data_IF_644992806494
#
_entry.id   IF_644992806494
#
_cell.length_a   1.000
_cell.length_b   1.000
_cell.length_c   1.000
_cell.angle_alpha   90.00
_cell.angle_beta   90.00
_cell.angle_gamma   90.00
#
_symmetry.space_group_name_H-M   'P 1'
#
loop_
_entity.id
_entity.type
_entity.pdbx_description
1 polymer ?
#
# COMPACT_ATOMS: atom_id res chain seq x y z
N UNK A 1 25.18 3.53 10.76
CA UNK A 1 23.58 2.71 9.66
C UNK A 1 22.51 4.11 9.60
N UNK A 2 21.57 4.69 8.26
CA UNK A 2 21.41 5.66 8.15
C UNK A 2 20.03 5.75 7.97
N UNK A 3 19.56 4.14 7.61
CA UNK A 3 18.00 3.94 7.46
C UNK A 3 17.65 2.55 8.11
N UNK A 4 16.54 2.44 8.33
CA UNK A 4 16.01 1.18 9.04
C UNK A 4 14.91 1.48 7.52
N UNK A 5 14.59 -0.04 6.53
CA UNK A 5 13.84 -0.42 5.68
C UNK A 5 12.87 -1.04 6.35
N UNK A 6 11.59 -0.99 6.99
CA UNK A 6 10.53 -1.61 7.22
C UNK A 6 9.62 -1.99 6.87
N UNK A 7 9.67 -3.26 6.82
CA UNK A 7 8.68 -4.46 5.78
C UNK A 7 7.85 -5.09 7.29
N UNK A 8 6.35 -4.71 7.02
CA UNK A 8 5.08 -5.42 7.70
C UNK A 8 4.50 -6.54 6.99
N UNK A 9 4.92 -7.49 7.52
CA UNK A 9 4.53 -8.86 6.30
C UNK A 9 3.17 -9.31 6.91
N UNK A 10 2.19 -9.78 5.97
CA UNK A 10 0.64 -10.26 5.85
C UNK A 10 1.21 -11.37 5.72
N UNK A 11 -0.03 -12.45 6.43
CA UNK A 11 -0.16 -13.55 6.38
C UNK A 11 -0.14 -14.10 4.84
N UNK A 12 -0.58 -13.38 4.13
CA UNK A 12 -0.59 -13.38 2.16
C UNK A 12 0.05 -13.19 2.03
N UNK A 13 1.28 -12.63 2.20
CA UNK A 13 2.54 -12.02 1.83
C UNK A 13 2.75 -12.84 0.27
N UNK A 14 3.28 -12.55 -0.93
CA UNK A 14 4.04 -12.82 -1.52
C UNK A 14 5.47 -13.43 -1.75
N UNK A 15 6.55 -14.15 -2.58
CA UNK A 15 7.50 -14.27 -2.22
C UNK A 15 8.45 -13.77 -1.30
N UNK A 16 8.63 -13.62 -0.43
CA UNK A 16 9.79 -12.68 1.13
C UNK A 16 10.90 -13.06 0.64
N UNK A 17 11.11 -14.20 -0.04
CA UNK A 17 13.19 -14.14 -0.65
C UNK A 17 13.22 -13.35 -1.79
N UNK A 18 12.28 -13.20 -2.27
CA UNK A 18 12.82 -12.66 -3.63
C UNK A 18 12.54 -11.07 -3.54
N UNK A 19 11.90 -10.39 -2.41
CA UNK A 19 11.72 -9.51 -1.70
C UNK A 19 12.96 -9.10 -1.04
N UNK A 20 13.56 -10.34 -0.31
CA UNK A 20 14.68 -9.68 0.45
C UNK A 20 16.02 -9.80 -0.36
N UNK A 21 16.12 -11.23 -1.07
CA UNK A 21 17.35 -11.03 -2.06
C UNK A 21 17.29 -9.32 -3.46
N UNK A 22 16.57 -8.89 -3.39
CA UNK A 22 16.51 -7.88 -3.63
C UNK A 22 17.27 -6.34 -2.99
N UNK A 23 17.33 -6.43 -2.28
CA UNK A 23 17.74 -5.63 -1.01
C UNK A 23 19.40 -5.96 -1.10
N UNK A 24 20.06 -7.15 -1.55
CA UNK A 24 21.48 -7.31 -2.01
C UNK A 24 21.97 -6.70 -2.56
N UNK A 25 21.13 -5.97 -3.60
CA UNK A 25 21.44 -5.38 -5.16
C UNK A 25 21.08 -3.77 -4.65
N UNK A 26 21.15 -3.07 -3.67
CA UNK A 26 20.85 -1.53 -3.57
C UNK A 26 22.05 -1.26 -3.66
N UNK A 27 22.34 0.05 -4.10
CA UNK A 27 23.22 1.44 -4.13
C UNK A 27 22.92 2.40 -3.29
N UNK A 28 23.67 2.76 -2.29
CA UNK A 28 25.02 2.30 -2.01
C UNK A 28 24.63 1.06 -1.40
N UNK A 29 26.01 0.42 -1.13
CA UNK A 29 26.25 -0.91 -0.78
C UNK A 29 25.83 -1.20 0.45
N UNK A 30 25.67 -2.61 1.03
CA UNK A 30 25.21 -3.02 1.97
C UNK A 30 25.71 -2.31 3.02
N UNK A 31 25.30 -1.97 4.66
CA UNK A 31 26.09 -1.75 5.62
C UNK A 31 25.52 -0.11 6.10
N UNK A 32 24.69 0.44 5.31
CA UNK A 32 24.24 2.24 4.82
C UNK A 32 23.09 2.10 5.62
N UNK A 33 22.43 0.34 5.22
CA UNK A 33 21.07 0.36 5.88
C UNK A 33 20.86 -1.28 6.83
N UNK A 34 19.62 -1.20 7.34
CA UNK A 34 18.74 -2.32 7.86
C UNK A 34 17.68 -2.71 6.99
N UNK A 35 17.16 -3.79 7.43
CA UNK A 35 16.06 -4.45 6.36
C UNK A 35 15.27 -4.97 8.10
N UNK A 36 14.32 -4.26 8.47
CA UNK A 36 13.71 -5.11 9.40
C UNK A 36 12.27 -5.46 9.26
N UNK A 37 11.68 -6.95 8.91
CA UNK A 37 11.00 -8.05 8.88
C UNK A 37 10.05 -8.05 9.52
N UNK A 38 8.94 -6.84 9.74
CA UNK A 38 7.77 -7.45 11.43
C UNK A 38 7.31 -8.61 10.80
N UNK A 39 6.82 -9.37 11.70
CA UNK A 39 6.02 -10.91 11.61
C UNK A 39 4.45 -10.65 12.11
N UNK A 40 3.78 -10.30 11.05
CA UNK A 40 2.35 -10.22 11.74
C UNK A 40 1.54 -10.59 11.48
N UNK A 41 1.64 -12.17 11.89
CA UNK A 41 1.20 -14.27 12.10
C UNK A 41 1.43 -14.66 10.94
N UNK A 42 2.81 -14.48 9.94
CA UNK A 42 3.36 -15.03 8.82
C UNK A 42 4.37 -16.12 9.03
N UNK A 43 4.49 -16.18 10.96
CA UNK A 43 6.05 -16.86 10.95
C UNK A 43 6.32 -17.94 10.27
N UNK A 44 5.84 -18.98 9.69
CA UNK A 44 6.56 -20.20 9.01
C UNK A 44 7.29 -19.67 7.67
N UNK A 45 7.07 -18.78 6.98
CA UNK A 45 7.36 -18.22 5.90
C UNK A 45 7.91 -17.31 5.77
N UNK A 46 8.52 -16.30 6.96
CA UNK A 46 9.19 -15.05 7.04
C UNK A 46 10.30 -15.85 7.86
N UNK A 47 10.56 -16.74 8.01
CA UNK A 47 11.60 -17.37 9.01
C UNK A 47 12.29 -18.40 8.20
N UNK A 48 11.35 -18.82 7.14
CA UNK A 48 12.51 -19.77 5.61
C UNK A 48 12.99 -18.96 4.73
N UNK A 49 12.44 -17.80 4.26
CA UNK A 49 13.10 -16.96 3.74
C UNK A 49 14.16 -16.06 4.19
N UNK A 50 14.06 -15.40 5.75
CA UNK A 50 15.06 -15.13 6.79
C UNK A 50 16.06 -15.97 6.39
N UNK A 51 16.16 -17.53 7.11
CA UNK A 51 17.38 -18.32 7.02
C UNK A 51 17.73 -18.45 5.74
N UNK A 52 17.21 -18.30 4.71
CA UNK A 52 17.67 -18.40 3.07
C UNK A 52 18.55 -17.37 3.11
N UNK A 53 18.05 -16.30 3.42
CA UNK A 53 18.25 -14.71 2.74
C UNK A 53 20.18 -14.77 3.50
N UNK A 54 19.98 -15.11 4.79
CA UNK A 54 21.00 -15.25 5.70
C UNK A 54 22.39 -15.81 5.67
N UNK A 55 21.77 -17.33 4.65
CA UNK A 55 22.63 -17.86 4.28
C UNK A 55 23.50 -17.20 3.36
N UNK A 56 22.80 -16.89 2.12
CA UNK A 56 23.00 -16.27 1.06
C UNK A 56 24.00 -15.02 0.91
N UNK A 57 23.55 -14.55 2.13
CA UNK A 57 24.17 -12.50 2.21
C UNK A 57 23.95 -12.08 3.65
N UNK A 58 25.19 -13.37 4.24
CA UNK A 58 25.57 -12.74 5.54
C UNK A 58 26.00 -11.44 6.23
N UNK A 59 26.20 -10.54 5.10
CA UNK A 59 26.49 -9.03 5.49
C UNK A 59 25.44 -7.87 5.32
N UNK A 60 23.93 -8.22 4.86
CA UNK A 60 22.98 -7.93 4.57
C UNK A 60 22.60 -7.54 6.27
N UNK A 61 22.53 -6.63 6.63
CA UNK A 61 21.29 -6.74 8.42
C UNK A 61 20.03 -6.78 8.29
N UNK A 62 19.97 -8.03 8.14
CA UNK A 62 17.88 -8.47 8.25
C UNK A 62 17.99 -8.73 9.53
N UNK A 63 16.89 -8.36 10.29
CA UNK A 63 16.70 -8.40 11.82
C UNK A 63 14.76 -8.49 11.58
N UNK A 64 14.37 -9.82 12.73
CA UNK A 64 13.11 -9.72 12.52
C UNK A 64 12.32 -9.49 13.68
N UNK A 65 11.31 -9.23 14.38
CA UNK A 65 10.48 -8.80 14.83
C UNK A 65 9.12 -8.97 15.04
N UNK A 66 8.54 -9.65 15.61
CA UNK A 66 7.46 -10.02 16.40
C UNK A 66 5.88 -8.58 16.13
N UNK A 67 5.32 -8.65 15.86
CA UNK A 67 3.90 -7.58 16.36
C UNK A 67 3.40 -8.10 17.49
N UNK A 68 3.00 -7.47 18.30
CA UNK A 68 2.41 -7.72 19.76
C UNK A 68 0.97 -7.88 19.54
N UNK A 69 0.76 -6.94 18.41
CA UNK A 69 -1.05 -7.69 18.03
C UNK A 69 -0.91 -7.81 16.43
N UNK A 70 -2.25 -8.57 16.11
CA UNK A 70 -2.27 -8.59 14.48
C UNK A 70 -2.97 -7.30 13.86
N UNK A 71 -2.70 -6.92 12.36
CA UNK A 71 -2.93 -5.89 12.31
C UNK A 71 -1.67 -4.72 11.01
N UNK A 72 -1.79 -4.64 9.82
CA UNK A 72 -0.84 -3.53 9.07
C UNK A 72 -0.25 -2.21 10.19
N UNK A 73 -0.79 -1.74 11.04
CA UNK A 73 -1.06 -0.63 11.97
C UNK A 73 0.15 -1.08 12.91
N UNK A 74 -0.07 -1.77 13.70
CA UNK A 74 0.34 -2.88 14.87
C UNK A 74 2.29 -2.90 14.51
N UNK A 75 2.02 -3.96 13.22
CA UNK A 75 3.35 -4.49 12.84
C UNK A 75 3.96 -3.34 12.51
N UNK A 76 3.57 -2.26 11.63
CA UNK A 76 4.56 -0.97 11.33
C UNK A 76 4.75 -0.42 12.61
N UNK A 77 3.89 -0.08 13.47
CA UNK A 77 4.36 0.95 14.41
C UNK A 77 5.63 -0.28 15.46
N UNK A 78 5.48 -1.52 15.73
CA UNK A 78 6.08 -2.17 16.50
C UNK A 78 7.83 -2.39 15.84
N UNK A 79 7.56 -2.59 14.37
CA UNK A 79 8.74 -2.08 13.28
C UNK A 79 9.45 -0.83 13.36
N UNK A 80 8.97 0.46 13.77
CA UNK A 80 9.40 1.75 13.95
C UNK A 80 9.68 2.08 15.32
N UNK A 81 9.33 1.16 16.33
CA UNK A 81 9.98 1.51 17.93
C UNK A 81 11.24 0.38 17.87
N UNK A 82 11.13 -0.28 17.06
CA UNK A 82 12.45 -1.35 16.80
C UNK A 82 13.73 -0.80 15.88
N UNK A 83 13.35 0.08 15.20
CA UNK A 83 14.02 0.58 14.25
C UNK A 83 15.08 1.25 14.89
N UNK A 84 16.49 1.10 14.50
CA UNK A 84 17.96 1.84 14.94
C UNK A 84 18.34 2.86 14.21
N UNK A 85 18.25 3.50 13.01
CA UNK A 85 18.01 4.50 12.20
C UNK A 85 17.32 5.49 12.74
N UNK A 86 17.58 6.85 11.74
CA UNK A 86 16.66 7.79 12.34
C UNK A 86 16.21 8.16 11.17
N UNK A 87 16.05 7.19 9.96
CA UNK A 87 15.42 7.19 8.74
C UNK A 87 14.55 5.67 8.86
N UNK A 88 13.42 6.17 8.81
CA UNK A 88 12.51 4.85 8.18
C UNK A 88 11.85 5.13 6.58
N UNK A 89 12.12 3.72 6.03
CA UNK A 89 11.44 3.34 4.90
C UNK A 89 10.43 2.79 4.87
N UNK A 90 9.14 2.49 4.79
CA UNK A 90 8.69 1.70 5.04
C UNK A 90 8.27 1.34 3.29
N UNK A 91 8.44 -0.56 3.33
CA UNK A 91 8.25 -0.71 2.04
C UNK A 91 7.37 -2.22 2.04
N UNK A 92 6.05 -2.40 1.17
CA UNK A 92 5.24 -3.30 0.97
C UNK A 92 5.59 -4.55 1.02
N UNK A 93 5.52 -5.80 1.71
CA UNK A 93 5.97 -7.07 1.55
C UNK A 93 5.77 -8.20 0.30
N UNK A 94 5.19 -7.47 -0.44
CA UNK A 94 4.98 -7.45 -2.49
C UNK A 94 5.68 -6.63 -3.33
N UNK A 95 6.37 -5.39 -3.09
CA UNK A 95 7.33 -5.13 -3.31
C UNK A 95 8.71 -4.82 -3.46
N UNK A 96 9.20 -5.52 -4.40
CA UNK A 96 10.75 -5.61 -5.20
C UNK A 96 11.36 -4.28 -5.84
N UNK A 97 12.00 -3.74 -4.41
CA UNK A 97 13.18 -2.65 -4.74
C UNK A 97 13.47 -2.95 -6.16
N UNK A 98 13.75 -1.07 -6.86
CA UNK A 98 14.21 -1.57 -7.94
C UNK A 98 15.89 -1.10 -6.85
N UNK A 99 17.39 -1.24 -7.82
CA UNK A 99 18.71 -0.95 -6.93
C UNK A 99 19.00 0.38 -6.41
N UNK A 100 18.10 1.96 -6.86
CA UNK A 100 18.15 2.52 -6.19
C UNK A 100 17.21 3.12 -5.00
N UNK A 101 16.24 2.26 -4.91
CA UNK A 101 15.23 2.90 -3.80
C UNK A 101 15.83 3.00 -2.59
N UNK A 102 16.63 2.20 -1.85
CA UNK A 102 16.99 2.66 -0.41
C UNK A 102 17.83 4.10 -0.82
N UNK A 103 18.47 4.22 -1.97
CA UNK A 103 19.80 5.26 -2.10
C UNK A 103 18.77 6.69 -2.15
N UNK A 104 18.11 6.16 -2.73
CA UNK A 104 17.20 7.47 -3.05
C UNK A 104 16.28 8.43 -1.69
N UNK A 105 15.45 6.97 -0.96
CA UNK A 105 15.22 7.54 0.26
C UNK A 105 16.16 8.20 1.38
N UNK A 106 17.26 7.64 1.31
CA UNK A 106 18.22 8.35 2.33
C UNK A 106 19.07 9.37 2.07
N UNK A 107 19.40 9.71 0.44
CA UNK A 107 19.89 11.01 0.18
C UNK A 107 19.19 12.12 0.26
N UNK A 108 17.60 11.39 0.24
CA UNK A 108 16.48 12.79 0.10
C UNK A 108 16.36 12.96 1.69
N UNK A 109 16.36 11.83 2.68
CA UNK A 109 15.65 12.43 3.74
C UNK A 109 17.30 13.08 4.55
N UNK A 110 18.40 12.88 4.31
CA UNK A 110 19.85 14.00 4.57
C UNK A 110 19.45 15.23 4.10
N UNK A 111 19.25 15.55 2.67
CA UNK A 111 19.21 16.28 1.90
C UNK A 111 18.40 17.70 2.46
N UNK A 112 17.55 17.41 3.30
CA UNK A 112 16.09 18.40 3.48
C UNK A 112 16.28 18.17 4.93
N UNK A 113 16.22 20.09 5.63
CA UNK A 113 16.39 20.42 6.72
C UNK A 113 15.37 20.63 7.72
N UNK A 114 14.04 20.20 6.98
CA UNK A 114 13.13 20.35 7.60
C UNK A 114 12.07 18.97 7.48
N UNK A 115 11.17 18.82 8.74
CA UNK A 115 10.47 17.47 8.35
C UNK A 115 9.48 17.12 6.89
N UNK A 116 9.76 16.24 6.34
CA UNK A 116 8.55 16.01 5.10
C UNK A 116 8.62 13.97 5.15
N UNK A 117 8.00 14.01 4.24
CA UNK A 117 7.59 12.70 4.00
C UNK A 117 8.35 12.47 2.19
N UNK A 118 8.73 11.84 2.23
CA UNK A 118 9.67 11.06 0.98
C UNK A 118 8.67 9.63 0.11
N UNK A 119 7.80 9.85 -0.74
CA UNK A 119 7.31 8.61 -1.44
C UNK A 119 7.67 8.15 -2.75
N UNK A 120 7.95 7.24 -3.35
CA UNK A 120 8.34 6.06 -3.84
C UNK A 120 7.39 5.97 -4.82
N UNK A 121 7.45 5.75 -6.50
CA UNK A 121 6.38 5.02 -7.34
C UNK A 121 6.72 3.85 -7.05
N UNK A 122 5.75 2.59 -7.24
CA UNK A 122 5.42 1.20 -7.78
C UNK A 122 4.21 1.37 -8.70
N UNK A 123 4.85 0.30 -9.78
CA UNK A 123 4.05 -0.37 -10.60
C UNK A 123 4.31 -1.86 -10.39
N UNK A 124 2.97 -2.49 -10.97
CA UNK A 124 3.33 -3.83 -11.14
C UNK A 124 4.64 -4.38 -11.90
N UNK A 125 5.01 -5.55 -11.76
CA UNK A 125 5.82 -6.11 -12.03
C UNK A 125 5.53 -6.43 -13.47
N UNK A 126 6.68 -6.38 -14.51
CA UNK A 126 6.76 -6.55 -16.02
C UNK A 126 5.23 -7.57 -16.21
N UNK A 127 5.93 -8.80 -16.13
CA UNK A 127 5.14 -10.10 -16.32
C UNK A 127 3.43 -9.59 -16.01
N UNK A 128 3.47 -8.70 -14.78
CA UNK A 128 1.94 -8.74 -14.28
C UNK A 128 1.19 -7.31 -15.30
N UNK A 129 1.61 -6.77 -15.86
CA UNK A 129 1.51 -5.17 -16.15
C UNK A 129 0.37 -5.36 -17.43
N UNK A 130 0.57 -6.39 -18.31
CA UNK A 130 -0.57 -7.32 -19.39
C UNK A 130 -2.09 -7.25 -18.99
N UNK A 131 -2.35 -7.39 -17.93
CA UNK A 131 -3.99 -7.41 -18.04
C UNK A 131 -4.47 -6.00 -17.97
N UNK A 132 -5.70 -6.45 -18.44
CA UNK A 132 -6.52 -5.14 -18.76
C UNK A 132 -6.74 -4.01 -17.42
N UNK A 133 -7.15 -4.73 -16.47
CA UNK A 133 -7.66 -4.54 -14.90
C UNK A 133 -6.39 -3.56 -14.35
N UNK A 134 -4.79 -4.65 -14.71
CA UNK A 134 -4.22 -4.03 -14.23
C UNK A 134 -3.73 -2.77 -14.42
N UNK A 135 -3.34 -3.17 -16.08
CA UNK A 135 -3.18 -1.31 -16.71
C UNK A 135 -3.87 -0.44 -16.67
N UNK A 136 -5.21 -0.54 -16.60
CA UNK A 136 -5.83 0.49 -15.89
C UNK A 136 -5.92 1.49 -14.81
N UNK A 137 -5.49 0.33 -13.61
CA UNK A 137 -5.30 0.73 -12.42
C UNK A 137 -3.72 1.39 -12.35
N UNK A 138 -2.82 1.66 -13.43
CA UNK A 138 -1.90 2.12 -12.78
C UNK A 138 -2.25 3.54 -13.94
N UNK A 139 -2.81 3.63 -15.00
CA UNK A 139 -3.20 4.62 -15.56
C UNK A 139 -3.65 5.55 -15.44
N UNK A 140 -4.80 5.27 -14.40
CA UNK A 140 -5.51 6.01 -13.86
C UNK A 140 -5.71 6.56 -12.33
N UNK A 141 -4.35 5.65 -12.25
CA UNK A 141 -3.73 6.29 -10.84
C UNK A 141 -4.68 5.59 -9.68
N UNK A 142 -5.28 4.47 -9.78
CA UNK A 142 -5.28 3.57 -8.86
C UNK A 142 -5.21 2.78 -8.12
N UNK A 143 -3.75 2.59 -8.40
CA UNK A 143 -2.34 2.05 -8.04
C UNK A 143 -1.48 3.08 -6.99
N UNK A 144 -1.70 2.81 -6.04
CA UNK A 144 -0.80 4.12 -5.30
C UNK A 144 -0.96 5.65 -5.53
N UNK A 145 -1.61 5.81 -6.74
CA UNK A 145 -1.93 7.49 -7.19
C UNK A 145 -0.67 7.76 -8.01
N UNK A 146 -0.05 6.92 -8.21
CA UNK A 146 1.32 6.95 -9.07
C UNK A 146 1.12 7.79 -10.36
N UNK A 147 0.33 7.77 -11.01
CA UNK A 147 -0.09 7.55 -12.70
C UNK A 147 -0.23 9.89 -12.15
N UNK A 148 -1.24 10.13 -11.10
CA UNK A 148 -1.19 11.46 -10.58
C UNK A 148 0.06 12.34 -10.19
N UNK A 149 1.06 11.40 -9.57
CA UNK A 149 2.41 12.11 -9.17
C UNK A 149 3.59 12.31 -10.27
N UNK A 150 3.42 11.60 -11.40
CA UNK A 150 4.77 11.20 -12.27
C UNK A 150 4.69 12.94 -12.90
N UNK A 151 3.56 13.43 -13.05
CA UNK A 151 3.48 14.81 -13.29
C UNK A 151 4.09 16.28 -12.95
N UNK A 152 3.94 15.90 -12.09
CA UNK A 152 4.32 17.02 -10.83
C UNK A 152 5.30 17.38 -9.72
N UNK A 153 5.91 15.56 -9.56
CA UNK A 153 6.60 15.84 -7.70
C UNK A 153 5.95 16.37 -6.80
N UNK A 154 4.78 17.14 -6.96
CA UNK A 154 4.12 17.40 -5.44
C UNK A 154 3.13 16.70 -5.46
N UNK A 155 2.76 15.84 -4.24
CA UNK A 155 1.63 15.53 -3.85
C UNK A 155 0.91 15.94 -2.93
N UNK A 156 -0.47 15.70 -2.94
CA UNK A 156 -1.19 16.45 -2.17
C UNK A 156 -0.80 15.92 -0.82
N UNK A 157 -0.85 17.04 0.48
CA UNK A 157 -0.38 16.65 1.47
C UNK A 157 -0.78 15.74 2.59
N UNK A 158 -1.63 15.45 2.27
CA UNK A 158 -2.70 14.04 3.06
C UNK A 158 -1.87 12.86 2.44
N UNK A 159 -1.62 12.45 0.91
CA UNK A 159 -1.29 11.70 0.46
C UNK A 159 0.06 10.75 0.82
N UNK A 160 -0.51 9.90 2.13
CA UNK A 160 0.83 8.74 2.49
C UNK A 160 0.15 7.31 2.08
N UNK A 161 1.59 6.54 1.97
CA UNK A 161 0.81 5.03 2.19
C UNK A 161 2.51 3.99 2.16
N UNK A 162 1.93 3.48 2.94
CA UNK A 162 3.24 2.33 4.03
C UNK A 162 3.85 1.60 3.19
N UNK A 163 3.25 1.27 1.62
CA UNK A 163 4.03 0.75 0.89
C UNK A 163 5.69 1.29 0.20
N UNK A 164 5.71 2.43 -0.23
CA UNK A 164 7.49 2.82 -0.61
C UNK A 164 7.04 4.59 -0.13
N UNK A 165 7.23 4.83 1.58
CA UNK A 165 7.21 5.75 1.78
C UNK A 165 8.66 6.01 2.72
N UNK A 166 9.48 7.06 3.04
CA UNK A 166 9.99 7.36 3.77
C UNK A 166 9.93 8.68 4.71
N UNK A 167 10.30 8.40 6.10
CA UNK A 167 10.29 9.77 7.15
C UNK A 167 11.52 9.61 8.07
N UNK A 168 11.89 10.48 9.23
CA UNK A 168 12.20 10.67 10.01
C UNK A 168 11.27 10.05 11.10
N UNK A 169 11.88 9.25 11.57
CA UNK A 169 11.85 8.26 12.84
C UNK A 169 10.96 9.50 14.08
N UNK A 170 11.76 10.59 14.34
CA UNK A 170 11.22 11.57 15.13
C UNK A 170 10.03 12.81 14.82
N UNK A 171 9.63 12.81 13.69
CA UNK A 171 8.61 12.86 12.73
C UNK A 171 7.72 11.89 12.88
N UNK A 172 7.79 10.63 12.87
CA UNK A 172 6.88 9.45 12.40
C UNK A 172 6.30 9.19 14.91
N UNK A 173 7.35 9.34 15.59
CA UNK A 173 6.70 9.56 16.78
C UNK A 173 5.72 10.41 17.07
N UNK A 174 6.27 11.75 16.49
CA UNK A 174 5.68 13.07 16.84
C UNK A 174 4.36 13.41 17.14
N UNK A 175 4.50 12.20 15.09
CA UNK A 175 2.57 12.27 14.54
C UNK A 175 1.62 10.89 15.46
N UNK A 176 2.57 10.14 16.46
CA UNK A 176 1.89 9.03 17.12
C UNK A 176 1.84 7.73 16.34
N UNK A 177 2.36 8.09 15.19
CA UNK A 177 2.33 6.50 14.64
C UNK A 177 1.20 6.40 13.92
N UNK A 178 0.73 4.97 13.71
CA UNK A 178 -0.33 4.27 12.95
C UNK A 178 -1.41 4.44 14.05
N UNK A 179 -2.46 4.61 13.84
CA UNK A 179 -4.06 3.88 14.50
C UNK A 179 -4.45 2.67 14.23
N UNK A 180 -3.98 1.81 15.65
CA UNK A 180 -3.62 0.49 15.94
C UNK A 180 -5.12 0.01 16.31
N UNK A 181 -6.49 1.08 15.78
CA UNK A 181 -7.84 0.43 15.66
C UNK A 181 -8.45 0.19 14.44
N UNK A 182 -7.44 0.72 12.96
CA UNK A 182 -7.49 0.05 12.11
C UNK A 182 -6.71 -1.22 11.98
N UNK A 183 -7.67 -2.15 12.68
CA UNK A 183 -7.73 -3.76 12.49
C UNK A 183 -7.33 -4.60 11.56
N UNK A 184 -8.18 -3.52 9.93
CA UNK A 184 -7.62 -4.41 8.77
C UNK A 184 -7.12 -3.53 7.96
N UNK A 185 -6.31 -3.76 7.23
CA UNK A 185 -5.06 -3.48 5.76
C UNK A 185 -5.96 -2.58 5.42
N UNK A 186 -6.31 -1.20 5.81
CA UNK A 186 -7.50 -0.62 5.05
C UNK A 186 -7.09 1.07 5.76
N UNK A 187 -6.94 2.19 5.38
CA UNK A 187 -7.71 3.76 6.00
C UNK A 187 -6.51 4.30 7.01
N UNK A 188 -5.68 2.95 7.33
CA UNK A 188 -4.22 3.58 8.30
C UNK A 188 -3.61 4.56 7.87
N UNK A 189 -2.82 4.53 6.30
CA UNK A 189 -2.20 5.43 5.46
C UNK A 189 -2.93 7.02 5.66
N UNK A 190 -4.19 6.48 5.29
CA UNK A 190 -5.28 7.83 4.69
C UNK A 190 -5.01 8.54 6.17
N UNK A 191 -5.33 8.02 7.32
CA UNK A 191 -5.61 8.51 8.45
C UNK A 191 -4.29 9.22 8.96
N UNK A 192 -3.11 8.52 8.88
CA UNK A 192 -1.94 9.17 9.25
C UNK A 192 -1.08 10.37 8.47
N UNK A 193 -2.08 10.38 6.68
CA UNK A 193 -1.68 11.37 6.20
C UNK A 193 -2.31 12.80 6.23
N UNK A 194 -3.79 12.64 7.12
CA UNK A 194 -4.59 13.47 7.88
C UNK A 194 -3.78 14.63 9.13
N UNK A 195 -3.15 13.42 9.87
CA UNK A 195 -2.43 14.26 10.51
C UNK A 195 -1.02 14.64 10.56
N UNK A 196 -0.57 14.64 8.87
CA UNK A 196 0.56 14.96 8.84
C UNK A 196 0.00 15.97 8.01
N UNK A 197 -0.69 16.45 7.29
CA UNK A 197 -1.35 17.54 6.47
C UNK A 197 -1.83 18.51 7.58
N UNK A 198 -2.63 18.02 8.99
CA UNK A 198 -2.64 19.37 10.11
C UNK A 198 -1.29 19.83 10.51
N UNK A 199 -0.44 18.87 10.59
CA UNK A 199 1.02 18.89 11.03
C UNK A 199 1.90 20.43 10.17
N UNK A 200 1.37 20.52 8.93
CA UNK A 200 1.72 21.03 8.02
C UNK A 200 3.09 20.23 7.29
N UNK A 201 3.22 19.16 7.60
CA UNK A 201 4.44 18.28 6.84
C UNK A 201 3.96 17.70 5.43
N UNK A 202 5.01 18.82 4.15
CA UNK A 202 4.74 17.96 2.60
C UNK A 202 5.63 16.95 2.84
N UNK A 203 4.57 16.20 1.44
CA UNK A 203 5.10 14.78 1.13
C UNK A 203 5.76 15.65 -0.43
N UNK A 204 6.69 14.56 -0.75
CA UNK A 204 7.78 14.99 -2.11
C UNK A 204 7.37 13.45 -2.74
N UNK A 205 7.88 13.78 -4.24
CA UNK A 205 7.66 12.32 -5.03
C UNK A 205 9.26 12.14 -5.39
N UNK A 206 9.79 10.73 -5.07
CA UNK A 206 10.98 10.74 -5.64
C UNK A 206 11.02 9.75 -6.40
N UNK A 207 11.40 9.85 -7.78
CA UNK A 207 11.06 9.08 -8.94
C UNK A 207 12.24 8.02 -9.22
N UNK A 208 13.23 8.20 -8.49
CA UNK A 208 14.14 7.05 -7.93
C UNK A 208 13.91 6.09 -7.21
N UNK A 209 12.94 6.46 -6.43
CA UNK A 209 12.59 5.33 -5.15
C UNK A 209 11.50 4.49 -5.91
N UNK A 210 11.75 3.91 -7.06
CA UNK A 210 11.18 2.45 -7.66
C UNK A 210 10.79 1.63 -7.22
N UNK A 211 9.46 0.61 -6.87
CA UNK A 211 9.76 -0.13 -6.66
C UNK A 211 8.61 -1.10 -7.53
N UNK A 212 8.78 -2.01 -7.43
CA UNK A 212 7.73 -3.45 -8.42
C UNK A 212 6.88 -4.04 -8.05
N UNK A 213 5.43 -4.11 -7.70
CA UNK A 213 4.22 -4.65 -7.30
C UNK A 213 4.34 -5.92 -7.91
N UNK A 214 4.91 -7.17 -6.75
CA UNK A 214 4.74 -8.58 -7.68
C UNK A 214 3.17 -9.22 -6.77
N UNK A 215 2.78 -8.49 -7.59
CA UNK A 215 1.41 -9.12 -6.71
C UNK A 215 0.24 -9.24 -8.50
N UNK A 216 -0.44 -10.44 -8.21
CA UNK A 216 -1.04 -10.19 -9.41
C UNK A 216 -2.63 -10.00 -9.07
N UNK A 217 -2.93 -8.63 -8.97
CA UNK A 217 -4.04 -8.15 -8.35
C UNK A 217 -5.37 -8.22 -8.96
N UNK A 218 -6.49 -8.75 -8.88
CA UNK A 218 -7.58 -9.67 -9.40
C UNK A 218 -8.59 -8.24 -9.56
N UNK A 219 -9.62 -7.84 -10.10
CA UNK A 219 -10.68 -7.29 -9.61
C UNK A 219 -11.29 -7.32 -8.46
N UNK A 220 -11.55 -8.79 -8.22
CA UNK A 220 -12.48 -9.19 -7.17
C UNK A 220 -11.79 -9.15 -5.71
N UNK A 221 -10.56 -8.94 -5.46
CA UNK A 221 -9.55 -8.72 -4.50
C UNK A 221 -9.72 -7.16 -4.25
N UNK A 222 -9.68 -6.26 -5.12
CA UNK A 222 -9.81 -4.91 -5.42
C UNK A 222 -11.10 -4.38 -5.39
N UNK A 223 -12.36 -5.25 -5.61
CA UNK A 223 -13.26 -4.91 -4.62
C UNK A 223 -13.42 -4.88 -3.55
N UNK A 224 -13.11 -6.16 -2.65
CA UNK A 224 -13.20 -6.59 -1.23
C UNK A 224 -12.30 -5.56 -0.48
N UNK A 225 -11.29 -5.15 -1.15
CA UNK A 225 -10.14 -4.00 -0.23
C UNK A 225 -10.73 -2.58 -0.19
N UNK A 226 -11.58 -2.26 -1.64
CA UNK A 226 -12.15 -1.06 -1.78
C UNK A 226 -13.61 -1.22 -0.47
N UNK A 227 -14.01 -2.02 -0.80
CA UNK A 227 -15.11 -2.11 0.30
C UNK A 227 -14.74 -1.87 2.06
N UNK A 228 -13.62 -2.69 2.30
CA UNK A 228 -12.84 -2.14 3.65
C UNK A 228 -12.39 -0.86 3.64
N UNK A 229 -11.86 -0.75 2.59
CA UNK A 229 -11.20 1.06 3.04
C UNK A 229 -12.63 1.94 3.08
N UNK A 230 -13.84 1.70 2.32
CA UNK A 230 -15.13 1.91 2.87
C UNK A 230 -15.73 2.08 4.16
N UNK A 231 -15.67 0.51 4.96
CA UNK A 231 -15.67 0.40 6.26
C UNK A 231 -14.68 1.50 7.03
N UNK A 232 -13.42 1.54 6.77
CA UNK A 232 -12.33 2.15 7.58
C UNK A 232 -13.23 3.85 7.31
N UNK A 233 -13.57 3.72 6.26
CA UNK A 233 -13.46 6.01 6.58
C UNK A 233 -14.41 6.38 6.82
N UNK A 234 -15.59 5.23 7.55
CA UNK A 234 -16.41 5.42 8.83
C UNK A 234 -15.81 6.44 10.34
N UNK A 235 -14.26 5.23 10.36
CA UNK A 235 -13.52 5.84 11.85
C UNK A 235 -12.76 6.84 11.17
N UNK A 236 -12.20 6.99 10.13
CA UNK A 236 -11.70 8.24 9.77
C UNK A 236 -11.99 9.81 9.91
N UNK A 237 -13.28 9.70 9.51
CA UNK A 237 -14.42 10.49 9.51
C UNK A 237 -14.57 11.17 10.73
N UNK A 238 -14.96 10.35 11.93
CA UNK A 238 -15.13 10.37 13.24
C UNK A 238 -14.25 10.97 13.77
N UNK A 239 -12.59 10.70 13.43
CA UNK A 239 -11.45 11.80 13.95
C UNK A 239 -10.85 13.19 13.13
N UNK A 240 -11.35 12.96 11.25
CA UNK A 240 -10.99 14.06 11.07
C UNK A 240 -12.30 14.39 10.06
N UNK A 241 -13.15 15.32 10.47
CA UNK A 241 -14.63 15.10 10.16
C UNK A 241 -14.92 16.26 9.15
N UNK A 242 -13.68 16.96 8.80
CA UNK A 242 -13.20 18.07 8.09
C UNK A 242 -12.82 17.48 6.51
N UNK A 243 -12.24 16.35 6.33
CA UNK A 243 -11.77 15.42 5.72
C UNK A 243 -12.04 13.72 5.13
N UNK A 244 -13.58 14.60 4.19
CA UNK A 244 -14.56 13.58 3.55
C UNK A 244 -14.17 13.12 2.30
N UNK A 245 -13.11 12.88 1.17
CA UNK A 245 -13.08 12.83 -0.13
C UNK A 245 -13.79 12.20 -1.03
N UNK A 246 -14.27 11.33 -0.19
CA UNK A 246 -15.17 10.79 -0.16
C UNK A 246 -17.23 10.84 -0.01
N UNK A 247 -17.49 11.81 0.27
CA UNK A 247 -18.09 12.72 1.02
C UNK A 247 -19.34 12.71 -0.09
N UNK A 248 -19.55 13.37 -1.55
CA UNK A 248 -19.88 13.27 -2.70
C UNK A 248 -20.37 11.93 -2.88
N UNK A 249 -19.59 10.61 -2.93
CA UNK A 249 -20.29 9.20 -3.90
C UNK A 249 -20.83 8.44 -2.36
N UNK A 250 -20.79 8.97 -1.39
CA UNK A 250 -21.51 7.91 0.04
C UNK A 250 -22.81 9.26 -0.03
N UNK A 251 -23.12 10.34 -0.70
CA UNK A 251 -24.25 10.68 -0.47
C UNK A 251 -24.85 10.53 -1.62
N UNK A 252 -24.52 9.87 -2.69
CA UNK A 252 -25.10 9.69 -3.77
C UNK A 252 -25.96 8.24 -3.27
N UNK A 253 -27.59 7.92 -3.85
CA UNK A 253 -28.25 6.63 -3.47
C UNK A 253 -27.44 5.71 -3.90
N UNK A 254 -27.74 4.67 -2.92
CA UNK A 254 -27.17 2.79 -3.61
C UNK A 254 -27.71 2.68 -4.66
N UNK A 255 -28.93 2.38 -4.41
CA UNK A 255 -29.94 2.12 -6.01
C UNK A 255 -29.28 2.87 -7.22
N UNK A 256 -28.81 4.34 -7.16
CA UNK A 256 -28.14 5.17 -8.71
C UNK A 256 -26.66 4.43 -8.82
N UNK A 257 -25.99 4.11 -7.73
CA UNK A 257 -24.84 3.73 -8.03
C UNK A 257 -24.48 2.27 -8.62
N UNK A 258 -25.90 1.00 -7.97
CA UNK A 258 -26.36 -0.18 -8.91
C UNK A 258 -26.50 0.44 -9.81
N UNK A 259 -27.70 0.87 -10.27
CA UNK A 259 -28.22 0.68 -11.83
C UNK A 259 -26.93 1.98 -12.43
N UNK A 260 -25.83 2.28 -12.14
CA UNK A 260 -24.84 2.85 -12.80
C UNK A 260 -23.53 1.35 -12.89
N UNK A 261 -23.17 0.25 -12.57
CA UNK A 261 -23.04 -0.13 -12.25
C UNK A 261 -23.04 -1.29 -13.22
N UNK A 262 -24.33 -1.57 -13.00
CA UNK A 262 -25.52 -2.60 -14.31
C UNK A 262 -24.93 -1.90 -15.76
N UNK A 263 -25.46 -0.79 -15.59
CA UNK A 263 -24.98 -0.29 -17.11
C UNK A 263 -23.94 -0.24 -17.96
N UNK A 264 -23.07 0.21 -17.11
CA UNK A 264 -21.56 0.26 -17.40
C UNK A 264 -21.48 -1.23 -17.79
N UNK A 265 -21.49 -2.28 -17.03
CA UNK A 265 -21.53 -3.66 -17.18
C UNK A 265 -22.04 -4.31 -18.70
N UNK A 266 -23.15 -4.33 -18.76
CA UNK A 266 -23.82 -4.17 -20.08
C UNK A 266 -22.85 -3.49 -21.24
N UNK A 267 -22.57 -1.89 -20.94
CA UNK A 267 -21.90 -1.52 -22.24
C UNK A 267 -20.42 -2.20 -22.39
N UNK A 268 -19.78 -2.60 -21.38
CA UNK A 268 -18.68 -3.74 -21.73
C UNK A 268 -18.60 -4.67 -22.30
N UNK A 269 -19.86 -5.82 -21.96
CA UNK A 269 -20.33 -6.84 -22.45
C UNK A 269 -20.76 -6.52 -23.71
N UNK A 270 -21.18 -5.73 -24.02
CA UNK A 270 -21.85 -5.32 -25.52
C UNK A 270 -20.59 -4.87 -26.57
N UNK A 271 -19.54 -4.25 -26.00
CA UNK A 271 -19.23 -3.13 -26.56
C UNK A 271 -17.56 -3.18 -26.01
N UNK A 272 -16.62 -4.23 -25.92
CA UNK A 272 -15.38 -4.33 -24.98
C UNK A 272 -14.28 -3.32 -25.42
N UNK A 273 -14.26 -1.94 -25.39
CA UNK A 273 -13.48 -1.24 -24.91
C UNK A 273 -12.28 -0.48 -24.38
N UNK A 274 -11.22 0.00 -24.06
CA UNK A 274 -10.64 0.67 -23.04
C UNK A 274 -11.65 1.43 -22.68
N UNK A 275 -12.32 2.12 -22.97
CA UNK A 275 -13.15 3.26 -22.05
C UNK A 275 -14.21 2.53 -21.26
N UNK A 276 -15.13 1.67 -22.03
CA UNK A 276 -16.43 0.59 -21.55
C UNK A 276 -16.02 -0.16 -20.30
N UNK A 277 -14.48 -0.42 -20.47
CA UNK A 277 -14.18 -1.23 -19.19
C UNK A 277 -13.73 -0.54 -17.87
N UNK A 278 -13.33 1.07 -18.31
CA UNK A 278 -12.55 1.71 -17.61
C UNK A 278 -13.98 2.18 -16.67
N UNK A 279 -14.71 2.74 -17.36
CA UNK A 279 -16.40 3.02 -16.80
C UNK A 279 -16.62 1.63 -15.77
N UNK A 280 -16.41 0.13 -16.28
CA UNK A 280 -17.25 -0.81 -15.74
C UNK A 280 -16.42 -0.39 -14.31
N UNK A 281 -15.19 -0.85 -14.37
CA UNK A 281 -13.91 -0.91 -13.39
C UNK A 281 -14.46 0.70 -11.98
N UNK A 282 -14.46 1.72 -12.59
CA UNK A 282 -14.73 2.62 -12.34
C UNK A 282 -15.85 2.54 -11.00
N UNK A 283 -17.11 2.62 -11.84
CA UNK A 283 -18.50 2.17 -10.64
C UNK A 283 -18.66 1.02 -10.32
N UNK A 284 -18.27 -0.39 -10.65
CA UNK A 284 -17.95 -1.22 -9.24
C UNK A 284 -17.03 -0.74 -8.02
N UNK A 285 -16.13 -0.42 -8.44
CA UNK A 285 -15.09 0.19 -7.36
C UNK A 285 -15.60 1.21 -6.03
N UNK A 286 -16.69 2.07 -7.10
CA UNK A 286 -17.36 3.18 -6.21
C UNK A 286 -18.49 2.91 -5.36
N UNK A 287 -19.58 1.81 -6.22
CA UNK A 287 -20.10 0.69 -5.69
C UNK A 287 -20.10 -0.08 -4.30
N UNK A 288 -18.69 -0.55 -4.27
CA UNK A 288 -18.14 -1.51 -3.49
C UNK A 288 -17.85 -0.61 -2.11
N UNK A 289 -17.06 0.91 -2.52
CA UNK A 289 -16.80 1.36 -1.50
C UNK A 289 -17.81 2.03 -0.64
N UNK A 290 -18.92 2.61 -1.44
CA UNK A 290 -20.59 2.65 -0.60
C UNK A 290 -21.08 1.35 -0.22
N UNK A 291 -20.86 0.18 -0.27
CA UNK A 291 -21.44 -0.87 0.26
C UNK A 291 -20.48 -1.05 1.54
N UNK A 292 -19.16 -1.19 1.74
CA UNK A 292 -18.37 -0.99 2.80
C UNK A 292 -19.03 -0.07 3.93
N UNK A 293 -18.86 0.94 3.31
CA UNK A 293 -19.20 2.39 4.27
C UNK A 293 -20.33 2.50 4.73
N UNK A 294 -21.78 1.79 4.19
CA UNK A 294 -22.73 1.71 4.65
C UNK A 294 -22.67 0.49 5.90
N UNK A 295 -21.81 -0.48 5.62
CA UNK A 295 -21.95 -1.63 6.43
C UNK A 295 -22.46 -2.74 6.14
N UNK A 296 -22.43 -2.94 4.76
CA UNK A 296 -22.88 -4.07 3.60
C UNK A 296 -22.05 -5.06 3.41
N UNK A 297 -22.48 -6.11 3.91
CA UNK A 297 -21.06 -6.99 3.79
C UNK A 297 -20.19 -7.34 2.32
N UNK A 298 -19.44 -7.37 1.40
CA UNK A 298 -19.15 -7.69 0.43
C UNK A 298 -19.64 -8.59 -0.09
N UNK A 299 -20.28 -8.59 -1.63
CA UNK A 299 -21.35 -9.84 -2.27
C UNK A 299 -19.98 -10.38 -2.97
N UNK A 300 -20.42 -11.99 -3.02
CA UNK A 300 -19.33 -12.64 -3.60
C UNK A 300 -18.98 -12.30 -4.95
N UNK A 301 -17.93 -12.27 -5.77
CA UNK A 301 -17.96 -11.92 -6.87
C UNK A 301 -18.50 -12.79 -7.63
N UNK A 302 -19.06 -12.11 -8.86
CA UNK A 302 -20.14 -13.11 -9.62
C UNK A 302 -19.21 -13.98 -10.86
N UNK A 303 -18.96 -15.02 -10.43
CA UNK A 303 -18.04 -15.75 -11.15
C UNK A 303 -17.38 -16.88 -11.00
N UNK A 304 -17.19 -16.90 -8.96
CA UNK A 304 -17.01 -18.39 -8.56
C UNK A 304 -18.12 -19.42 -8.39
N UNK A 305 -18.54 -20.37 -9.72
CA UNK A 305 -19.16 -21.48 -9.83
C UNK A 305 -18.42 -22.42 -8.65
N UNK A 306 -18.92 -22.80 -7.53
CA UNK A 306 -18.14 -23.49 -6.51
C UNK A 306 -18.52 -24.66 -7.35
N UNK A 307 -17.11 -25.44 -8.16
CA UNK A 307 -16.51 -26.40 -8.09
C UNK A 307 -16.39 -27.61 -6.85
N UNK A 308 -17.32 -28.12 -7.04
CA UNK A 308 -17.69 -29.29 -6.31
C UNK A 308 -16.45 -30.33 -6.59
N UNK A 309 -15.47 -30.86 -5.62
CA UNK A 309 -14.90 -31.88 -6.04
C UNK A 309 -15.73 -33.29 -6.50
N UNK A 310 -15.92 -34.10 -7.43
CA UNK A 310 -16.58 -34.90 -7.59
C UNK A 310 -15.90 -35.97 -7.54
N UNK A 311 -16.22 -36.68 -6.70
CA UNK A 311 -16.11 -38.28 -6.12
C UNK A 311 -15.08 -39.22 -6.72
#
# INVERSE_FOLDING_TARGET
>A
MDATVLIAVNPHAGDMRRVLDAYLTQTPAAGAFEVLVVDNGARSRVADAYADHVRSAPHTPVRLVAAAAPGRAAANNAGARAARADIIIFVADDFIPAPTLVGAHRIFQASVPTEVVGIGPAFFAESLARDPFRHWMEASGHLFGVAFHTACYSLPRHYFYAGNTSLRRATFDRLGGFDEAYAHDAGDDFEFGCRQEAAGIPSTFLPKALAWHDHAVTLAERLQAVARGGAASRHCEALHPRRQPWAALVATPIAVLEAQAERALAAEREAPTPATRADCYRTQLGLAFVRGYLGAAPEAAPGEVSGRPGG
#
